data_IF_485898291529
#
_entry.id   IF_485898291529
#
_cell.length_a   1.000
_cell.length_b   1.000
_cell.length_c   1.000
_cell.angle_alpha   90.00
_cell.angle_beta   90.00
_cell.angle_gamma   90.00
#
_symmetry.space_group_name_H-M   'P 1'
#
loop_
_entity.id
_entity.type
_entity.pdbx_description
1 polymer ?
#
# COMPACT_ATOMS: atom_id res chain seq x y z
N UNK A 1 5.90 6.75 -16.76
CA UNK A 1 5.32 5.82 -15.67
C UNK A 1 3.84 6.25 -15.34
N UNK A 2 2.86 5.48 -15.78
CA UNK A 2 1.50 5.69 -15.86
C UNK A 2 1.21 5.99 -14.94
N UNK A 3 -0.04 7.14 -14.23
CA UNK A 3 -0.64 7.23 -13.63
C UNK A 3 -1.45 6.57 -13.35
N UNK A 4 -1.86 5.45 -12.24
CA UNK A 4 -2.93 4.86 -11.87
C UNK A 4 -3.93 5.49 -10.86
N UNK A 5 -5.53 5.32 -11.23
CA UNK A 5 -6.59 6.13 -10.12
C UNK A 5 -7.01 4.43 -9.34
N UNK A 6 -6.86 4.60 -8.33
CA UNK A 6 -7.66 3.32 -7.37
C UNK A 6 -8.32 3.75 -6.72
N UNK A 7 -8.62 5.16 -6.28
CA UNK A 7 -9.71 5.39 -5.56
C UNK A 7 -11.24 4.80 -5.52
N UNK A 8 -11.34 4.67 -6.49
CA UNK A 8 -12.88 4.75 -7.12
C UNK A 8 -12.86 3.05 -6.89
N UNK A 9 -11.88 2.22 -7.37
CA UNK A 9 -12.24 0.66 -7.02
C UNK A 9 -11.40 -0.02 -5.93
N UNK A 10 -11.21 1.03 -4.73
CA UNK A 10 -10.83 0.57 -3.34
C UNK A 10 -12.77 0.15 -2.47
N UNK A 11 -12.01 -1.40 -1.95
CA UNK A 11 -13.05 -1.45 -1.54
C UNK A 11 -13.20 -1.83 -0.01
N UNK A 12 -14.12 -1.50 0.93
CA UNK A 12 -14.08 -1.39 2.31
C UNK A 12 -12.53 -1.94 3.07
N UNK A 13 -12.01 -2.35 2.46
CA UNK A 13 -11.38 -3.67 3.35
C UNK A 13 -9.81 -2.81 3.14
N UNK A 14 -9.80 -2.35 2.05
CA UNK A 14 -8.67 -1.75 1.56
C UNK A 14 -8.39 -0.84 2.82
N UNK A 15 -6.65 -0.32 2.75
CA UNK A 15 -7.01 0.73 4.10
C UNK A 15 -5.47 1.52 3.11
N UNK A 16 -5.54 2.83 3.55
CA UNK A 16 -4.57 3.70 3.03
C UNK A 16 -4.13 4.67 3.99
N UNK A 17 -2.81 4.37 4.32
CA UNK A 17 -2.18 4.66 5.56
C UNK A 17 -1.29 6.13 5.14
N UNK A 18 -1.57 7.37 5.91
CA UNK A 18 -0.86 8.29 5.68
C UNK A 18 -0.21 8.99 6.95
N UNK A 19 1.36 9.17 6.94
CA UNK A 19 2.05 9.28 7.92
C UNK A 19 2.83 11.45 7.77
N UNK A 20 2.92 11.36 8.95
CA UNK A 20 3.14 13.06 8.62
C UNK A 20 4.21 13.14 8.39
N UNK A 21 5.04 12.49 8.51
CA UNK A 21 6.70 12.82 7.87
C UNK A 21 7.27 11.65 7.34
N UNK A 22 7.98 11.53 6.33
CA UNK A 22 8.46 10.17 5.87
C UNK A 22 9.69 9.18 7.16
N UNK A 23 9.52 8.25 7.26
CA UNK A 23 10.23 7.91 7.63
C UNK A 23 10.21 6.34 7.01
N UNK A 24 11.09 5.46 7.71
CA UNK A 24 10.68 3.46 7.75
C UNK A 24 9.69 3.43 8.20
N UNK A 25 8.93 3.06 7.65
CA UNK A 25 7.59 2.12 8.20
C UNK A 25 7.59 0.83 8.31
N UNK A 26 6.59 -0.03 9.11
CA UNK A 26 6.84 -1.05 9.63
C UNK A 26 5.37 -1.74 9.61
N UNK A 27 5.08 -3.00 9.16
CA UNK A 27 3.61 -3.89 9.46
C UNK A 27 4.38 -5.32 9.21
N UNK A 28 3.03 -5.32 10.61
CA UNK A 28 3.03 -6.85 10.50
C UNK A 28 1.63 -7.84 10.49
N UNK A 29 1.47 -8.83 10.63
CA UNK A 29 0.05 -9.49 10.69
C UNK A 29 -0.29 -9.87 11.70
N UNK A 30 0.24 -9.70 12.77
CA UNK A 30 0.19 -10.36 13.95
C UNK A 30 -1.68 -9.71 14.32
N UNK A 31 -2.36 -10.85 14.71
CA UNK A 31 -3.70 -11.09 14.54
C UNK A 31 -4.79 -10.48 13.30
N UNK A 32 -3.79 -10.81 11.88
CA UNK A 32 -5.04 -10.67 10.93
C UNK A 32 -5.05 -11.86 10.33
N UNK A 33 -5.97 -12.60 10.16
CA UNK A 33 -6.44 -13.77 9.40
C UNK A 33 -6.16 -13.88 7.77
N UNK A 34 -6.39 -12.77 7.44
CA UNK A 34 -6.66 -12.72 5.78
C UNK A 34 -5.63 -12.36 4.76
N UNK A 35 -4.97 -12.99 4.17
CA UNK A 35 -4.00 -12.63 3.11
C UNK A 35 -3.66 -11.37 2.86
N UNK A 36 -2.41 -10.17 3.41
CA UNK A 36 -2.85 -9.18 2.45
C UNK A 36 -1.25 -8.24 2.01
N UNK A 37 -1.52 -7.85 0.94
CA UNK A 37 -0.45 -6.92 0.47
C UNK A 37 -0.23 -5.37 0.57
N UNK A 38 0.35 -5.24 1.01
CA UNK A 38 1.35 -3.39 1.15
C UNK A 38 2.02 -2.77 0.08
N UNK A 39 1.83 -1.87 -0.62
CA UNK A 39 2.76 -0.91 -0.85
C UNK A 39 2.76 -0.08 -0.65
N UNK A 40 4.13 0.73 -0.09
CA UNK A 40 4.98 1.56 0.39
C UNK A 40 4.97 2.82 -0.85
N UNK A 41 4.54 3.94 -0.33
CA UNK A 41 4.35 4.65 -1.65
C UNK A 41 5.20 6.34 -1.38
N UNK A 42 5.90 6.71 -2.01
CA UNK A 42 6.56 8.56 -1.54
C UNK A 42 5.56 8.69 -1.52
N UNK A 43 6.30 10.29 -1.57
CA UNK A 43 5.45 11.73 -1.19
C UNK A 43 4.88 11.80 -3.50
N UNK A 44 5.17 11.52 -3.91
CA UNK A 44 5.33 11.96 -5.52
C UNK A 44 4.06 10.96 -5.85
N UNK A 45 3.81 9.42 -4.83
CA UNK A 45 2.91 8.90 -5.38
C UNK A 45 3.55 7.63 -5.91
N UNK A 46 4.63 7.12 -6.12
CA UNK A 46 5.33 6.17 -6.76
C UNK A 46 5.82 5.32 -5.39
N UNK A 47 4.95 3.90 -6.32
CA UNK A 47 5.06 2.98 -5.53
C UNK A 47 6.57 2.33 -5.46
N UNK A 48 7.11 2.04 -4.41
CA UNK A 48 8.59 2.07 -3.80
C UNK A 48 8.49 0.36 -4.26
N UNK A 49 7.60 -0.17 -3.27
CA UNK A 49 7.89 -1.84 -2.66
C UNK A 49 6.62 -2.52 -2.51
N UNK A 50 6.42 -3.76 -2.74
CA UNK A 50 4.88 -3.96 -2.85
C UNK A 50 5.49 -5.37 -2.10
N UNK A 51 4.54 -5.72 -1.29
CA UNK A 51 5.06 -6.77 -0.30
C UNK A 51 3.46 -7.98 -0.33
N UNK A 52 4.01 -9.36 0.31
CA UNK A 52 3.15 -9.81 0.47
C UNK A 52 3.34 -10.39 1.54
N UNK A 53 1.88 -10.83 2.64
CA UNK A 53 1.97 -10.61 4.22
C UNK A 53 1.23 -11.52 4.15
N UNK A 54 1.95 -12.88 5.75
CA UNK A 54 1.54 -14.13 5.30
C UNK A 54 0.57 -13.46 7.18
N UNK A 55 -1.00 -14.05 6.93
CA UNK A 55 -1.31 -14.25 7.92
C UNK A 55 -1.06 -14.78 9.31
N UNK A 56 -1.16 -13.96 10.56
CA UNK A 56 -0.94 -13.81 11.80
C UNK A 56 0.68 -13.98 12.51
N UNK A 57 1.67 -13.58 11.21
CA UNK A 57 3.03 -13.82 11.40
C UNK A 57 3.50 -12.50 11.96
N UNK A 58 4.19 -12.70 12.87
CA UNK A 58 4.88 -11.62 13.70
C UNK A 58 6.43 -10.82 13.05
N UNK A 59 6.88 -10.99 12.10
CA UNK A 59 7.75 -10.65 11.52
C UNK A 59 7.10 -9.69 10.73
N UNK A 60 8.01 -8.21 10.71
CA UNK A 60 7.93 -6.91 10.17
C UNK A 60 7.95 -7.29 8.97
N UNK A 61 6.98 -5.98 7.79
CA UNK A 61 7.57 -5.78 6.83
C UNK A 61 7.58 -4.52 6.46
N UNK A 62 8.97 -4.20 6.04
CA UNK A 62 9.56 -2.59 6.27
C UNK A 62 9.38 -2.08 5.05
N UNK A 63 9.34 -0.96 4.64
CA UNK A 63 9.52 0.01 3.56
C UNK A 63 11.21 0.40 3.44
N UNK A 64 11.54 0.27 2.26
CA UNK A 64 12.96 0.13 2.00
C UNK A 64 13.63 1.13 1.88
N UNK A 65 12.75 2.70 2.02
CA UNK A 65 13.46 3.95 1.92
C UNK A 65 12.21 4.39 2.63
N UNK A 66 12.49 5.74 3.27
CA UNK A 66 11.60 6.73 4.02
C UNK A 66 10.19 6.81 3.18
N UNK A 67 8.98 6.20 4.17
CA UNK A 67 7.63 6.68 3.02
C UNK A 67 6.58 6.87 3.77
N UNK A 68 6.05 7.95 2.85
CA UNK A 68 4.48 8.86 3.14
C UNK A 68 3.48 8.25 3.32
N UNK A 69 2.91 7.21 2.53
CA UNK A 69 1.86 6.47 2.25
C UNK A 69 2.11 4.79 2.39
N UNK A 70 0.97 4.31 2.40
CA UNK A 70 0.80 2.87 2.14
C UNK A 70 -0.45 2.22 2.36
N UNK A 71 -0.53 1.55 0.81
CA UNK A 71 -1.41 1.07 0.96
C UNK A 71 -1.83 -0.51 0.96
N UNK A 72 -2.82 -0.85 2.08
CA UNK A 72 -3.02 -2.29 2.61
C UNK A 72 -4.13 -2.69 1.57
N UNK A 73 -3.96 -4.08 0.65
CA UNK A 73 -5.31 -4.32 -0.10
C UNK A 73 -5.24 -5.97 0.06
N UNK A 74 -5.94 -6.56 -0.03
CA UNK A 74 -6.49 -8.26 0.01
C UNK A 74 -5.51 -8.70 -0.83
N UNK A 75 -4.59 -9.43 -1.07
CA UNK A 75 -3.52 -10.42 -1.27
C UNK A 75 -3.94 -10.77 -2.90
N UNK A 76 -3.37 -10.30 -4.11
CA UNK A 76 -3.91 -10.59 -5.36
C UNK A 76 -3.85 -9.17 -5.96
N UNK A 77 -4.21 -8.23 -4.93
CA UNK A 77 -5.56 -6.97 -5.83
C UNK A 77 -4.36 -6.39 -6.80
N UNK A 78 -3.09 -6.05 -6.35
CA UNK A 78 -2.30 -5.40 -7.32
C UNK A 78 -1.61 -5.93 -8.29
N UNK A 79 -2.05 -7.28 -8.14
CA UNK A 79 -1.69 -8.25 -9.83
C UNK A 79 -2.94 -7.97 -10.26
N UNK A 80 -4.15 -8.51 -10.38
CA UNK A 80 -5.27 -8.45 -10.79
C UNK A 80 -5.85 -6.62 -11.26
N UNK A 81 -4.95 -5.63 -10.78
CA UNK A 81 -5.38 -4.37 -11.17
C UNK A 81 -4.04 -3.91 -11.97
N UNK A 82 -3.36 -4.76 -12.23
CA UNK A 82 -1.66 -4.20 -13.12
C UNK A 82 -0.93 -3.10 -12.52
N UNK A 83 -0.87 -3.24 -11.36
CA UNK A 83 -0.05 -2.18 -10.48
C UNK A 83 0.80 -2.89 -9.76
N UNK A 84 1.70 -2.31 -10.20
CA UNK A 84 3.63 -2.58 -10.55
C UNK A 84 4.16 -1.57 -9.57
N UNK A 85 5.68 -2.46 -8.78
CA UNK A 85 6.22 -1.17 -8.29
C UNK A 85 7.02 0.03 -9.28
N UNK A 86 7.29 1.01 -8.74
CA UNK A 86 7.33 2.07 -10.16
C UNK A 86 6.22 2.81 -10.50
N UNK A 87 5.20 2.58 -10.62
CA UNK A 87 3.47 3.06 -10.80
C UNK A 87 3.74 4.22 -10.27
N UNK A 88 3.13 4.90 -10.91
CA UNK A 88 2.34 5.92 -9.44
C UNK A 88 1.13 6.13 -9.48
N UNK A 89 0.45 6.46 -8.22
CA UNK A 89 -0.82 6.55 -7.90
C UNK A 89 -1.39 7.79 -8.14
N UNK A 90 -2.60 8.07 -8.03
CA UNK A 90 -2.95 9.16 -7.73
C UNK A 90 -3.61 9.50 -6.25
N UNK A 91 -2.69 9.64 -5.58
CA UNK A 91 -2.80 9.93 -4.18
C UNK A 91 -4.19 10.84 -3.99
N UNK A 92 -4.10 12.44 -4.34
CA UNK A 92 -5.11 13.25 -4.29
C UNK A 92 -6.47 13.15 -4.67
N UNK A 93 -6.27 11.83 -5.59
CA UNK A 93 -8.02 11.32 -6.08
C UNK A 93 -8.35 9.87 -4.72
N UNK A 94 -7.14 9.46 -4.13
CA UNK A 94 -7.44 8.58 -3.25
C UNK A 94 -8.21 9.05 -2.23
N UNK A 95 -7.15 10.17 -1.61
CA UNK A 95 -7.67 11.40 -0.63
C UNK A 95 -8.95 12.37 -0.09
N UNK A 96 -9.40 12.47 -2.02
CA UNK A 96 -10.91 12.84 -2.19
C UNK A 96 -12.12 11.71 -1.95
N UNK A 97 -11.52 10.42 -1.78
CA UNK A 97 -12.48 9.61 -1.55
C UNK A 97 -12.98 8.91 -0.60
N UNK A 98 -12.54 9.70 0.68
CA UNK A 98 -12.71 9.17 1.98
C UNK A 98 -13.90 9.85 2.31
#
# INVERSE_FOLDING_TARGET
IPLRLVGSEMCIRDRFFIWDRKKVQCMWMKNTYIPLSVAYIDKSGEIMNIYDMVPLSKTSVCSKKPTLYALEVNQGWFNRNDINVGDILAIDKILKND
#
